data_IF_038699056876
#
_entry.id   IF_038699056876
#
_cell.length_a   1.000
_cell.length_b   1.000
_cell.length_c   1.000
_cell.angle_alpha   90.00
_cell.angle_beta   90.00
_cell.angle_gamma   90.00
#
_symmetry.space_group_name_H-M   'P 1'
#
loop_
_entity.id
_entity.type
_entity.pdbx_description
1 polymer ?
#
# COMPACT_ATOMS: atom_id res chain seq x y z
N UNK A 1 -1.52 -35.04 -10.89
CA UNK A 1 -0.13 -33.48 -10.87
C UNK A 1 -0.68 -32.34 -10.72
N UNK A 2 0.40 -31.98 -9.76
CA UNK A 2 0.20 -30.27 -10.35
C UNK A 2 0.17 -29.35 -11.59
N UNK A 3 -1.14 -28.55 -11.69
CA UNK A 3 -0.98 -27.97 -12.93
C UNK A 3 -2.24 -28.68 -13.74
N UNK A 4 -2.36 -30.28 -13.64
CA UNK A 4 -4.02 -30.58 -14.12
C UNK A 4 -5.14 -30.97 -13.46
N UNK A 5 -4.96 -29.67 -12.78
CA UNK A 5 -6.36 -29.65 -11.58
C UNK A 5 -7.37 -29.53 -12.94
N UNK A 6 -8.90 -30.12 -12.79
CA UNK A 6 -9.96 -30.31 -13.02
C UNK A 6 -11.31 -29.85 -12.27
N UNK A 7 -11.62 -29.04 -12.35
CA UNK A 7 -12.53 -28.09 -11.12
C UNK A 7 -13.97 -27.71 -12.02
N UNK A 8 -15.18 -28.76 -11.90
CA UNK A 8 -16.55 -28.74 -12.01
C UNK A 8 -16.66 -27.59 -12.20
N UNK A 9 -16.81 -26.75 -10.79
CA UNK A 9 -17.52 -25.15 -10.97
C UNK A 9 -16.28 -23.88 -11.39
N UNK A 10 -15.45 -24.32 -11.81
CA UNK A 10 -14.12 -23.23 -12.19
C UNK A 10 -13.47 -24.03 -13.83
N UNK A 11 -13.89 -24.16 -14.43
CA UNK A 11 -13.57 -25.00 -15.51
C UNK A 11 -12.32 -24.18 -16.18
N UNK A 12 -11.95 -23.00 -16.14
CA UNK A 12 -10.70 -22.28 -16.43
C UNK A 12 -9.83 -22.72 -15.40
N UNK A 13 -9.74 -22.80 -14.46
CA UNK A 13 -8.88 -23.14 -13.25
C UNK A 13 -7.63 -24.00 -13.56
N UNK A 14 -7.06 -23.88 -14.10
CA UNK A 14 -5.89 -25.01 -14.44
C UNK A 14 -4.47 -25.26 -13.20
N UNK A 15 -4.18 -24.08 -12.72
CA UNK A 15 -3.31 -24.11 -11.35
C UNK A 15 -3.54 -23.27 -10.27
N UNK A 16 -2.67 -23.98 -9.48
CA UNK A 16 -3.45 -23.26 -7.76
C UNK A 16 -2.26 -23.32 -7.34
N UNK A 17 -1.36 -22.31 -7.26
CA UNK A 17 -0.50 -21.90 -6.41
C UNK A 17 0.00 -22.03 -4.60
N UNK A 18 0.68 -22.82 -3.79
CA UNK A 18 0.63 -22.87 -2.38
C UNK A 18 1.59 -21.86 -1.92
N UNK A 19 1.61 -21.26 -1.33
CA UNK A 19 2.58 -20.32 -0.47
C UNK A 19 2.63 -21.23 0.69
N UNK A 20 4.28 -21.46 1.11
CA UNK A 20 4.61 -22.41 2.24
C UNK A 20 5.14 -23.29 1.45
N UNK A 21 5.64 -23.98 2.80
CA UNK A 21 6.87 -24.94 2.84
C UNK A 21 6.08 -26.54 2.46
N UNK A 22 4.55 -26.31 2.28
CA UNK A 22 4.31 -27.78 2.90
C UNK A 22 3.52 -28.04 1.55
N UNK A 23 3.69 -29.62 1.00
CA UNK A 23 3.08 -30.12 -0.26
C UNK A 23 1.65 -30.64 -0.31
N UNK A 24 1.04 -29.70 -1.24
CA UNK A 24 -0.37 -30.55 -1.25
C UNK A 24 -0.70 -31.15 -2.45
N UNK A 25 -1.68 -32.18 -2.33
CA UNK A 25 -1.67 -32.63 -4.04
C UNK A 25 -2.65 -31.95 -4.98
N UNK A 26 -1.87 -31.56 -6.12
CA UNK A 26 -2.59 -30.83 -7.33
C UNK A 26 -2.18 -29.56 -7.05
N UNK A 27 -1.67 -29.09 -6.40
CA UNK A 27 -0.81 -27.63 -6.22
C UNK A 27 0.66 -27.99 -6.56
N UNK A 28 1.03 -26.42 -6.89
CA UNK A 28 2.35 -26.00 -6.98
C UNK A 28 2.69 -25.11 -6.14
N UNK A 29 4.11 -25.52 -5.33
CA UNK A 29 4.36 -24.77 -4.43
C UNK A 29 5.04 -23.83 -5.27
N UNK A 30 4.73 -22.34 -4.65
CA UNK A 30 5.51 -20.77 -4.42
C UNK A 30 7.08 -21.34 -4.86
N UNK A 31 7.91 -21.58 -4.58
CA UNK A 31 9.52 -22.17 -4.60
C UNK A 31 9.67 -22.86 -6.00
N UNK A 32 8.51 -23.82 -5.92
CA UNK A 32 8.81 -24.85 -7.30
C UNK A 32 8.81 -23.57 -8.68
N UNK A 33 7.66 -22.87 -8.67
CA UNK A 33 7.17 -22.03 -9.51
C UNK A 33 8.53 -21.03 -9.98
N UNK A 34 9.03 -20.18 -8.96
CA UNK A 34 10.10 -19.73 -8.76
C UNK A 34 11.18 -20.71 -9.71
N UNK A 35 11.08 -21.59 -9.54
CA UNK A 35 12.59 -22.17 -10.06
C UNK A 35 11.97 -22.52 -11.88
N UNK A 36 10.71 -22.56 -12.46
CA UNK A 36 10.71 -22.88 -13.39
C UNK A 36 10.78 -22.09 -14.77
N UNK A 37 11.40 -21.05 -14.47
CA UNK A 37 11.86 -19.90 -15.64
C UNK A 37 13.13 -20.52 -15.99
N UNK A 38 13.23 -20.12 -17.49
CA UNK A 38 14.63 -20.96 -18.41
C UNK A 38 15.29 -19.67 -19.31
N UNK A 39 16.02 -19.36 -19.43
CA UNK A 39 16.12 -18.54 -20.75
C UNK A 39 15.74 -18.29 -21.90
N UNK A 40 14.60 -19.15 -22.03
CA UNK A 40 13.66 -18.72 -23.41
C UNK A 40 12.70 -18.09 -22.27
N UNK A 41 12.04 -18.16 -21.25
CA UNK A 41 11.15 -17.33 -20.72
C UNK A 41 11.63 -16.20 -20.51
N UNK A 42 12.90 -16.12 -19.88
CA UNK A 42 13.46 -14.42 -19.64
C UNK A 42 13.79 -13.84 -21.37
N UNK A 43 14.67 -14.16 -21.95
CA UNK A 43 14.11 -13.74 -23.04
C UNK A 43 12.59 -13.29 -23.83
N UNK A 44 11.28 -13.99 -23.70
CA UNK A 44 10.06 -13.77 -23.81
C UNK A 44 9.83 -12.13 -23.15
N UNK A 45 10.31 -11.93 -21.89
CA UNK A 45 10.18 -10.79 -20.57
C UNK A 45 10.22 -9.50 -21.97
N UNK A 46 11.29 -9.34 -22.31
CA UNK A 46 12.14 -8.06 -23.00
C UNK A 46 10.89 -8.15 -24.55
N UNK A 47 10.37 -9.15 -25.41
CA UNK A 47 9.33 -8.91 -26.01
C UNK A 47 7.85 -8.08 -25.42
N UNK A 48 8.02 -8.88 -24.84
CA UNK A 48 6.31 -8.55 -23.73
C UNK A 48 6.71 -7.09 -23.37
N UNK A 49 7.60 -6.51 -22.20
CA UNK A 49 7.92 -5.37 -22.24
C UNK A 49 7.74 -4.44 -23.27
N UNK A 50 8.11 -4.64 -24.84
CA UNK A 50 8.18 -3.75 -26.15
C UNK A 50 6.66 -3.61 -26.61
N UNK A 51 5.91 -4.19 -25.76
CA UNK A 51 3.95 -4.69 -26.02
C UNK A 51 3.89 -3.88 -25.48
N UNK A 52 4.07 -3.41 -24.17
CA UNK A 52 3.10 -3.07 -23.25
C UNK A 52 2.76 -1.37 -23.21
N UNK A 53 1.55 -0.93 -23.02
CA UNK A 53 1.27 0.75 -22.95
C UNK A 53 1.10 1.02 -21.85
N UNK A 54 0.98 2.34 -21.23
CA UNK A 54 0.79 3.33 -20.22
C UNK A 54 -0.59 3.04 -20.14
N UNK A 55 -1.47 2.99 -21.03
CA UNK A 55 -2.63 2.78 -20.49
C UNK A 55 -3.59 1.23 -21.04
N UNK A 56 -2.76 -0.04 -20.16
CA UNK A 56 -2.66 -1.14 -20.47
C UNK A 56 -3.52 -1.00 -18.72
N UNK A 57 -4.46 -2.42 -18.93
CA UNK A 57 -5.13 -2.37 -17.54
C UNK A 57 -3.97 -3.22 -16.96
N UNK A 58 -3.51 -3.40 -15.54
CA UNK A 58 -2.52 -3.82 -14.86
C UNK A 58 -3.02 -4.27 -13.33
N UNK A 59 -4.66 -3.38 -13.02
CA UNK A 59 -5.35 -3.82 -12.07
C UNK A 59 -6.54 -3.83 -11.78
N UNK A 60 -7.36 -4.95 -11.23
CA UNK A 60 -8.75 -4.74 -11.15
C UNK A 60 -8.52 -4.76 -9.41
N UNK A 61 -9.26 -3.76 -8.80
CA UNK A 61 -9.47 -3.98 -7.23
C UNK A 61 -11.27 -3.81 -7.37
N UNK A 62 -11.00 -4.70 -6.48
CA UNK A 62 -12.78 -4.83 -6.24
C UNK A 62 -13.03 -3.95 -4.50
N UNK A 63 -14.17 -3.45 -5.32
CA UNK A 63 -14.62 -2.40 -4.06
C UNK A 63 -15.60 -2.72 -3.15
N UNK A 64 -16.61 -2.50 -2.01
CA UNK A 64 -17.53 -3.50 -1.51
C UNK A 64 -19.09 -3.13 -2.01
N UNK A 65 -18.93 -1.73 -3.05
CA UNK A 65 -20.27 -1.11 -3.89
C UNK A 65 -21.20 -1.06 -2.78
N UNK A 66 -21.54 -0.24 -3.40
CA UNK A 66 -22.84 0.80 -2.29
C UNK A 66 -23.89 -0.30 -2.72
N UNK A 67 -24.27 -0.86 -3.64
CA UNK A 67 -25.59 -1.44 -4.11
C UNK A 67 -25.72 -2.96 -3.80
N UNK A 68 -24.39 -3.64 -3.03
CA UNK A 68 -24.40 -5.02 -2.97
C UNK A 68 -23.68 -6.09 -3.00
N UNK A 69 -23.63 -6.03 -4.38
CA UNK A 69 -22.43 -6.57 -5.51
C UNK A 69 -21.14 -5.69 -5.20
N UNK A 70 -19.81 -6.51 -5.59
CA UNK A 70 -18.23 -6.31 -5.89
C UNK A 70 -18.10 -5.46 -6.94
N UNK A 71 -17.81 -4.16 -7.25
CA UNK A 71 -17.27 -3.63 -8.77
C UNK A 71 -15.81 -4.10 -8.48
N UNK A 72 -15.44 -4.41 -10.27
CA UNK A 72 -14.06 -4.44 -10.11
C UNK A 72 -13.25 -3.20 -10.70
N UNK A 73 -12.76 -2.25 -9.91
CA UNK A 73 -12.07 -1.11 -10.55
C UNK A 73 -11.52 -1.03 -11.59
N UNK A 74 -10.95 -1.25 -12.79
CA UNK A 74 -9.75 -1.78 -13.54
C UNK A 74 -8.95 -0.21 -13.88
N UNK A 75 -7.41 -0.70 -13.16
CA UNK A 75 -7.10 0.36 -13.59
C UNK A 75 -5.57 0.12 -14.37
N UNK A 76 -5.23 1.46 -14.90
CA UNK A 76 -4.25 1.24 -15.56
C UNK A 76 -2.75 1.52 -15.13
N UNK A 77 -1.56 1.10 -15.83
CA UNK A 77 -0.42 1.67 -15.37
C UNK A 77 -0.60 3.11 -15.37
N UNK A 78 -0.76 3.99 -16.11
CA UNK A 78 -0.93 5.44 -16.08
C UNK A 78 -1.27 6.01 -14.76
N UNK A 79 -2.86 5.50 -14.77
CA UNK A 79 -3.73 5.56 -13.61
C UNK A 79 -2.69 5.45 -11.96
N UNK A 80 -2.46 4.56 -11.53
CA UNK A 80 -1.73 4.55 -10.17
C UNK A 80 -0.17 4.68 -10.10
N UNK A 81 0.03 4.52 -11.30
CA UNK A 81 1.83 5.05 -11.22
C UNK A 81 1.44 6.60 -11.20
N UNK A 82 1.19 7.63 -11.75
CA UNK A 82 0.86 9.30 -11.99
C UNK A 82 0.40 9.09 -10.69
N UNK A 83 -0.90 8.53 -9.82
CA UNK A 83 -1.27 8.72 -8.74
C UNK A 83 -0.03 8.46 -7.81
N UNK A 84 0.86 7.76 -7.37
CA UNK A 84 1.82 7.06 -6.22
C UNK A 84 2.60 8.39 -6.56
N UNK A 85 3.12 8.40 -8.20
CA UNK A 85 3.64 10.00 -7.75
C UNK A 85 3.75 11.06 -7.72
N UNK A 86 2.48 11.70 -7.97
CA UNK A 86 2.38 12.98 -7.02
C UNK A 86 1.67 12.94 -6.14
N UNK A 87 1.09 11.80 -5.22
CA UNK A 87 1.35 11.43 -3.75
C UNK A 87 2.44 11.48 -3.16
N UNK A 88 3.65 10.68 -3.76
CA UNK A 88 5.09 10.99 -3.11
C UNK A 88 5.45 12.44 -3.23
N UNK A 89 5.20 13.29 -4.27
CA UNK A 89 5.94 14.28 -4.65
C UNK A 89 5.33 15.62 -3.79
N UNK A 90 4.52 15.47 -3.24
CA UNK A 90 3.19 16.43 -2.21
C UNK A 90 3.77 16.07 -1.01
N UNK A 91 4.26 14.73 -0.81
CA UNK A 91 4.76 14.63 0.63
C UNK A 91 6.30 14.77 0.47
N UNK A 92 7.05 15.34 -0.44
CA UNK A 92 8.14 15.63 -0.55
C UNK A 92 9.09 14.20 0.07
N UNK A 93 8.73 13.08 -0.32
CA UNK A 93 9.41 12.01 -0.61
C UNK A 93 10.99 11.85 -1.63
N UNK A 94 11.45 11.26 -0.76
CA UNK A 94 12.88 10.97 -1.42
C UNK A 94 13.46 9.98 -0.82
N UNK A 95 14.87 9.21 -1.55
CA UNK A 95 15.70 8.02 -1.40
C UNK A 95 16.36 8.50 0.05
N UNK A 96 16.12 9.44 0.44
CA UNK A 96 16.41 9.16 2.24
C UNK A 96 15.30 8.80 3.24
N UNK A 97 13.59 8.85 2.05
CA UNK A 97 12.62 8.66 3.27
C UNK A 97 12.56 6.77 3.73
N UNK A 98 11.71 6.82 4.78
CA UNK A 98 11.61 5.31 5.26
C UNK A 98 9.92 5.52 5.47
N UNK A 99 9.14 5.00 4.46
CA UNK A 99 7.77 5.09 4.81
C UNK A 99 7.07 3.85 5.30
N UNK A 100 6.19 3.55 6.41
CA UNK A 100 6.05 3.08 7.49
C UNK A 100 4.58 2.50 7.12
N UNK A 101 4.30 1.80 6.37
CA UNK A 101 2.88 0.99 5.78
C UNK A 101 2.03 0.35 6.30
N UNK A 102 1.36 0.36 7.57
CA UNK A 102 0.42 -0.58 7.76
C UNK A 102 -0.92 -1.20 7.57
N UNK A 103 -1.15 -0.17 6.39
CA UNK A 103 -2.24 -0.79 5.65
C UNK A 103 -1.92 -1.44 4.84
N UNK A 104 -3.36 -2.34 4.49
CA UNK A 104 -3.45 -3.56 3.24
C UNK A 104 -2.84 -3.19 2.11
N UNK A 105 -1.54 -4.21 1.39
CA UNK A 105 -1.25 -4.06 -0.01
C UNK A 105 -2.28 -4.55 -0.58
N UNK A 106 -3.33 -5.24 -0.44
CA UNK A 106 -4.45 -5.24 -1.32
C UNK A 106 -5.38 -4.47 -1.80
N UNK A 107 -5.24 -3.21 -0.69
CA UNK A 107 -6.22 -2.21 -1.16
C UNK A 107 -5.29 -0.82 -1.73
N UNK A 108 -6.04 -0.14 -2.87
CA UNK A 108 -5.16 0.97 -3.25
C UNK A 108 -4.12 2.15 -2.40
N UNK A 109 -4.54 2.10 -1.02
CA UNK A 109 -3.93 3.02 -0.11
C UNK A 109 -2.25 2.26 -0.20
N UNK A 110 -2.49 0.78 0.31
CA UNK A 110 -1.22 0.18 0.17
C UNK A 110 -0.31 0.15 -1.03
N UNK A 111 -1.15 -0.57 -1.99
CA UNK A 111 -0.67 -0.30 -2.76
C UNK A 111 0.31 0.38 -3.92
N UNK A 112 -0.51 1.74 -3.99
CA UNK A 112 -0.28 2.89 -4.89
C UNK A 112 -0.19 4.04 -3.83
N UNK A 113 -0.07 4.50 -3.02
CA UNK A 113 0.05 5.27 -1.98
C UNK A 113 1.21 4.84 -1.21
N UNK A 114 1.56 3.51 -0.55
CA UNK A 114 2.47 2.65 0.03
C UNK A 114 3.55 2.39 -1.20
N UNK A 115 3.35 1.34 -1.69
CA UNK A 115 4.28 0.69 -2.64
C UNK A 115 4.77 1.69 -3.62
N UNK A 116 3.70 1.74 -4.33
CA UNK A 116 4.34 2.50 -5.95
C UNK A 116 4.62 3.73 -5.81
N UNK A 117 4.08 4.84 -4.18
CA UNK A 117 4.73 5.68 -3.91
C UNK A 117 6.24 5.56 -3.35
N UNK A 118 6.20 4.83 -2.95
CA UNK A 118 7.86 4.47 -2.38
C UNK A 118 8.98 4.07 -3.55
N UNK A 119 9.04 3.23 -4.72
CA UNK A 119 9.40 2.92 -5.91
C UNK A 119 9.44 3.97 -6.62
N UNK A 120 8.61 5.01 -6.89
CA UNK A 120 8.71 6.19 -7.86
C UNK A 120 9.38 7.40 -7.01
N UNK A 121 10.10 7.24 -5.62
CA UNK A 121 10.54 7.98 -5.50
C UNK A 121 12.05 7.59 -4.65
N UNK A 122 12.30 6.32 -4.39
CA UNK A 122 13.50 5.38 -4.37
C UNK A 122 13.16 5.76 -2.38
N UNK A 123 12.37 5.70 -1.89
CA UNK A 123 12.03 5.58 -0.35
C UNK A 123 12.37 4.06 -0.34
N UNK A 124 12.65 4.15 0.89
CA UNK A 124 12.29 2.33 1.63
C UNK A 124 10.74 1.88 2.33
N UNK A 125 10.77 0.94 1.68
CA UNK A 125 9.32 0.45 2.53
C UNK A 125 9.41 -0.15 3.92
N UNK A 126 8.71 0.16 4.82
CA UNK A 126 8.79 -0.29 5.98
C UNK A 126 7.31 -1.15 6.12
N UNK A 127 7.27 -2.52 6.01
CA UNK A 127 6.16 -3.29 6.63
C UNK A 127 6.08 -3.93 7.74
N UNK A 128 5.36 -3.03 8.91
CA UNK A 128 5.45 -3.88 10.16
C UNK A 128 4.67 -5.15 10.64
N UNK A 129 3.91 -5.34 10.04
CA UNK A 129 3.16 -6.38 10.58
C UNK A 129 2.42 -7.17 9.24
N UNK A 130 1.68 -8.14 9.65
CA UNK A 130 0.45 -8.46 8.11
C UNK A 130 -0.77 -7.94 8.33
N UNK A 131 -1.18 -8.02 9.68
CA UNK A 131 -2.15 -7.40 10.15
C UNK A 131 -2.31 -6.13 11.13
N UNK A 132 -2.76 -5.31 10.47
CA UNK A 132 -2.75 -3.58 11.48
C UNK A 132 -2.60 -4.64 13.40
N UNK A 133 -1.28 -3.59 13.75
CA UNK A 133 -1.59 -3.83 15.14
C UNK A 133 -0.58 -2.41 15.68
N UNK A 134 -0.90 -1.57 16.42
CA UNK A 134 -0.25 -0.57 16.78
C UNK A 134 1.11 -0.81 17.50
N UNK A 135 1.21 -1.86 17.86
CA UNK A 135 2.70 -1.95 18.98
C UNK A 135 3.81 -2.93 17.92
N UNK A 136 3.22 -3.23 17.04
CA UNK A 136 4.10 -3.51 15.98
C UNK A 136 4.50 -2.19 15.05
N UNK A 137 3.92 -1.19 14.73
CA UNK A 137 3.70 0.03 14.32
C UNK A 137 4.93 1.19 14.80
N UNK A 138 4.75 1.11 15.68
CA UNK A 138 5.15 2.01 16.99
C UNK A 138 6.85 1.43 16.45
N UNK A 139 6.68 0.27 17.56
CA UNK A 139 8.57 -0.57 17.15
C UNK A 139 8.77 -0.33 15.75
N UNK A 140 8.01 -0.92 14.67
CA UNK A 140 8.72 -0.56 13.28
C UNK A 140 9.03 1.23 12.99
N UNK A 141 8.47 1.67 13.39
CA UNK A 141 8.64 3.30 13.55
C UNK A 141 10.14 3.62 14.11
N UNK A 142 10.20 3.05 15.27
CA UNK A 142 11.30 3.35 16.16
C UNK A 142 12.86 2.69 15.68
N UNK A 143 12.66 1.23 15.46
CA UNK A 143 13.49 0.21 14.75
C UNK A 143 14.73 0.90 13.82
N UNK A 144 13.27 1.34 12.53
CA UNK A 144 13.67 1.44 11.15
C UNK A 144 14.09 2.92 10.95
N UNK A 145 13.73 4.01 12.11
CA UNK A 145 13.58 5.42 12.27
C UNK A 145 12.85 5.85 10.78
N UNK A 146 11.72 5.46 10.86
CA UNK A 146 10.65 5.67 9.61
C UNK A 146 10.40 7.68 9.96
N UNK A 147 10.51 7.76 8.34
CA UNK A 147 10.24 9.18 8.25
C UNK A 147 9.13 9.64 7.87
N UNK A 148 8.49 8.55 7.30
CA UNK A 148 6.80 8.81 7.28
C UNK A 148 6.23 7.83 7.48
N UNK A 149 4.79 7.95 7.91
CA UNK A 149 4.03 6.68 8.69
C UNK A 149 2.23 7.04 7.78
N UNK A 150 1.73 6.37 6.69
CA UNK A 150 0.19 6.17 6.69
C UNK A 150 -0.38 5.33 7.79
N UNK A 151 -1.70 6.06 7.75
CA UNK A 151 -2.81 5.57 7.86
C UNK A 151 -3.79 5.95 7.83
N UNK A 152 -5.51 4.91 8.70
CA UNK A 152 -6.69 5.73 8.50
C UNK A 152 -6.93 5.93 9.52
N UNK A 153 -8.37 7.11 10.11
CA UNK A 153 -8.05 7.95 11.57
C UNK A 153 -8.18 7.08 12.58
N UNK A 154 -8.88 5.47 12.72
CA UNK A 154 -8.83 4.56 13.58
C UNK A 154 -7.39 3.82 13.77
N UNK A 155 -6.39 4.08 12.59
CA UNK A 155 -5.04 3.20 13.46
C UNK A 155 -4.44 4.50 13.79
N UNK A 156 -4.20 5.65 13.78
CA UNK A 156 -3.74 6.56 14.43
C UNK A 156 -4.20 6.70 15.95
N UNK A 157 -5.57 6.49 15.71
CA UNK A 157 -5.89 6.48 17.23
C UNK A 157 -5.63 5.48 18.06
N UNK A 158 -5.96 4.19 18.03
CA UNK A 158 -5.14 3.28 18.15
C UNK A 158 -3.52 3.36 18.43
N UNK A 159 -3.06 4.02 17.91
CA UNK A 159 -1.67 4.26 18.15
C UNK A 159 -1.16 5.14 19.08
N UNK A 160 -1.67 6.55 18.98
CA UNK A 160 -2.07 7.59 20.31
C UNK A 160 -2.38 6.84 21.47
N UNK A 161 -3.38 5.77 21.46
CA UNK A 161 -4.12 5.26 22.90
C UNK A 161 -3.22 4.23 23.27
N UNK A 162 -2.26 3.79 22.84
CA UNK A 162 -1.69 2.68 23.09
C UNK A 162 -0.58 2.85 24.49
N UNK A 163 -0.99 2.22 25.68
CA UNK A 163 -0.73 2.50 27.15
C UNK A 163 0.73 2.69 26.94
N UNK A 164 1.58 2.03 26.00
CA UNK A 164 3.36 2.21 25.76
C UNK A 164 4.00 3.31 24.93
N UNK A 165 2.91 4.25 24.13
CA UNK A 165 3.02 4.77 22.91
C UNK A 165 4.41 5.95 23.66
N UNK A 166 4.33 6.55 25.19
CA UNK A 166 5.34 6.96 25.71
C UNK A 166 6.36 6.56 25.70
N UNK A 167 6.75 5.55 25.41
CA UNK A 167 8.19 4.30 25.31
C UNK A 167 8.48 4.29 23.50
N UNK A 168 8.36 4.54 22.99
CA UNK A 168 8.29 4.34 21.55
C UNK A 168 8.65 6.13 21.52
N UNK A 169 9.86 5.77 20.90
CA UNK A 169 11.04 6.88 19.73
C UNK A 169 10.14 6.77 18.11
N UNK A 170 9.22 8.38 18.28
CA UNK A 170 8.58 8.54 17.18
C UNK A 170 9.14 9.81 16.59
N UNK A 171 9.92 10.67 16.99
CA UNK A 171 10.82 11.81 16.75
C UNK A 171 11.66 11.58 15.27
N UNK A 172 11.18 10.78 14.55
CA UNK A 172 12.29 10.61 13.20
C UNK A 172 10.89 10.84 11.89
N UNK A 173 9.67 10.57 12.40
CA UNK A 173 8.48 10.94 11.67
C UNK A 173 8.74 12.58 11.35
N UNK A 174 8.08 12.70 10.17
CA UNK A 174 7.38 13.90 9.23
C UNK A 174 6.67 14.55 8.81
N UNK A 175 6.09 13.16 7.82
CA UNK A 175 5.26 13.45 7.23
C UNK A 175 4.46 11.86 6.81
N UNK A 176 3.32 11.39 6.40
CA UNK A 176 2.40 10.46 6.06
C UNK A 176 1.16 11.04 5.91
N UNK A 177 0.15 9.97 5.35
CA UNK A 177 -1.04 10.20 4.73
C UNK A 177 -2.39 9.60 5.62
N UNK A 178 -2.61 10.66 6.29
CA UNK A 178 -4.25 10.05 6.36
C UNK A 178 -5.21 10.17 5.71
N UNK A 179 -6.17 8.61 5.49
CA UNK A 179 -7.08 9.02 4.65
C UNK A 179 -8.21 8.01 4.84
N UNK A 180 -9.13 7.55 3.82
CA UNK A 180 -10.35 6.91 3.72
C UNK A 180 -11.33 6.87 5.00
N UNK A 181 -11.29 7.91 5.84
CA UNK A 181 -12.52 8.84 6.38
C UNK A 181 -12.17 10.15 6.90
N UNK A 182 -13.09 10.97 6.97
CA UNK A 182 -12.93 12.41 7.18
C UNK A 182 -12.12 12.06 9.47
N UNK A 183 -11.00 12.75 8.60
CA UNK A 183 -10.14 13.07 9.74
C UNK A 183 -10.42 14.19 11.02
N UNK A 184 -10.34 13.78 12.36
CA UNK A 184 -10.89 14.73 13.06
C UNK A 184 -10.27 15.77 13.59
N UNK A 185 -10.51 16.78 13.82
CA UNK A 185 -9.71 18.18 14.32
C UNK A 185 -8.89 17.73 15.29
N UNK A 186 -9.14 17.03 16.15
CA UNK A 186 -8.41 16.70 17.59
C UNK A 186 -7.60 15.71 17.17
N UNK A 187 -7.87 14.71 16.61
CA UNK A 187 -6.42 13.57 16.24
C UNK A 187 -5.61 14.50 15.03
N UNK A 188 -5.77 15.25 14.25
CA UNK A 188 -4.80 15.90 13.65
C UNK A 188 -4.11 16.52 14.35
N UNK A 189 -4.20 18.00 15.31
CA UNK A 189 -3.67 18.41 16.58
C UNK A 189 -2.57 17.35 17.55
N UNK A 190 -2.96 15.83 17.44
CA UNK A 190 -2.60 15.14 18.62
C UNK A 190 -1.35 14.52 17.48
N UNK A 191 -1.62 14.17 16.14
CA UNK A 191 -0.50 13.80 15.09
C UNK A 191 0.70 14.47 15.16
N UNK A 192 0.30 16.13 15.20
CA UNK A 192 1.45 17.26 15.06
C UNK A 192 2.29 17.25 16.22
N UNK A 193 1.57 17.02 17.45
CA UNK A 193 2.02 17.70 18.42
C UNK A 193 2.80 16.36 19.24
N UNK A 194 2.43 15.05 19.11
CA UNK A 194 2.49 13.58 19.98
C UNK A 194 3.43 13.00 19.21
N UNK A 195 3.14 12.78 17.69
CA UNK A 195 3.62 11.98 16.70
C UNK A 195 4.97 12.89 16.29
N UNK A 196 5.20 14.01 16.12
CA UNK A 196 5.93 14.59 15.02
C UNK A 196 5.51 14.70 13.69
N UNK A 197 4.36 14.54 13.71
CA UNK A 197 4.16 14.09 11.72
C UNK A 197 3.61 15.95 11.55
N UNK A 198 4.21 17.00 11.71
CA UNK A 198 4.02 18.40 10.96
C UNK A 198 3.52 18.26 9.45
N UNK A 199 4.10 17.22 9.11
CA UNK A 199 3.92 17.55 7.27
C UNK A 199 2.96 16.22 7.32
N UNK A 200 1.87 15.80 8.03
CA UNK A 200 0.86 15.19 8.00
C UNK A 200 -0.10 15.62 6.68
N UNK A 201 -0.76 14.91 5.65
CA UNK A 201 -1.17 15.48 4.69
C UNK A 201 -2.87 14.72 4.45
N UNK A 202 -4.16 14.77 4.56
CA UNK A 202 -5.20 14.53 4.63
C UNK A 202 -5.66 14.37 2.60
N UNK A 203 -5.95 12.98 2.28
CA UNK A 203 -6.23 12.79 0.92
C UNK A 203 -7.66 12.32 1.15
N UNK A 204 -8.62 12.28 0.00
CA UNK A 204 -9.85 12.36 -0.60
C UNK A 204 -9.50 11.46 -1.85
N UNK A 205 -10.26 10.48 -1.80
CA UNK A 205 -10.26 9.66 -3.21
C UNK A 205 -11.00 8.46 -3.23
N UNK A 206 -11.02 7.70 -4.31
CA UNK A 206 -11.88 6.56 -4.46
C UNK A 206 -11.07 5.56 -4.96
N UNK A 207 -10.57 3.85 -5.18
CA UNK A 207 -9.97 3.23 -6.05
C UNK A 207 -10.20 3.51 -7.33
N UNK A 208 -11.46 3.97 -8.05
CA UNK A 208 -11.77 4.19 -9.25
C UNK A 208 -10.83 5.48 -9.83
N UNK A 209 -10.40 6.19 -8.84
CA UNK A 209 -9.69 7.75 -9.02
C UNK A 209 -8.01 7.22 -8.92
N UNK A 210 -7.67 5.85 -8.53
CA UNK A 210 -6.07 5.19 -8.55
C UNK A 210 -5.51 5.63 -7.75
N UNK A 211 -5.36 5.78 -6.23
CA UNK A 211 -6.62 6.19 -5.72
C UNK A 211 -7.15 7.66 -4.77
N UNK A 212 -6.39 8.34 -5.40
CA UNK A 212 -6.14 9.96 -4.46
C UNK A 212 -6.43 10.69 -5.56
N UNK A 213 -8.07 11.33 -5.70
CA UNK A 213 -8.38 12.29 -6.32
C UNK A 213 -8.05 14.14 -5.96
N UNK A 214 -8.01 14.10 -4.73
CA UNK A 214 -7.19 15.44 -3.95
C UNK A 214 -6.68 15.39 -2.86
N UNK A 215 -5.81 15.89 -2.93
CA UNK A 215 -4.96 16.03 -1.52
C UNK A 215 -4.26 17.52 -0.93
N UNK A 216 -4.40 18.09 0.70
CA UNK A 216 -3.90 18.63 0.78
C UNK A 216 -2.52 19.02 0.64
N UNK A 217 -1.83 20.56 0.65
CA UNK A 217 -0.76 20.53 0.61
C UNK A 217 0.34 20.57 2.09
N UNK A 218 1.50 19.78 1.76
CA UNK A 218 2.44 19.86 2.72
C UNK A 218 2.72 21.15 3.51
N UNK A 219 2.70 22.05 2.89
CA UNK A 219 2.89 22.99 4.05
C UNK A 219 1.20 23.90 4.01
N UNK A 220 0.18 23.37 4.03
CA UNK A 220 -1.09 23.87 3.78
C UNK A 220 -0.94 24.03 5.62
N UNK A 221 -2.26 25.82 5.34
CA UNK A 221 -2.85 25.68 6.57
C UNK A 221 -2.95 25.02 7.13
N UNK A 222 -3.56 24.79 8.69
CA UNK A 222 -4.12 23.43 9.42
C UNK A 222 -5.79 23.80 9.07
N UNK A 223 -6.33 24.15 8.93
CA UNK A 223 -7.81 24.24 8.40
C UNK A 223 -8.11 24.37 7.07
N UNK A 224 -7.02 24.09 6.19
CA UNK A 224 -7.39 23.21 5.05
C UNK A 224 -6.98 21.62 5.06
N UNK A 225 -6.42 21.10 6.15
CA UNK A 225 -5.85 19.62 6.59
C UNK A 225 -7.16 19.43 7.43
N UNK A 226 -8.30 19.49 7.53
CA UNK A 226 -9.03 18.88 8.65
C UNK A 226 -10.37 19.05 8.05
#
# INVERSE_FOLDING_TARGET
CAGALVAEKLPHLKHVIRMGSEKSAGMHNFSAVCQLGSAAEFSQLDVIEGQLHANDPINIQFTSGTTGNPKGATLSHRNILNNAYFVGQNMHLSAADRLCIPVPLYHCFGMVMGTLCCVSHGATMVLPCEAFDPQPVLQAVQDEQCTALHGVPTMFIAELDDPNFAHYDVSSLRTGVIAGSTCPRELMKRLISDMDLAGIVTAYGQTEGGPVDTMTELDGAFEAQV
#
